data_IF_811715791019
#
_entry.id   IF_811715791019
#
_cell.length_a   1.000
_cell.length_b   1.000
_cell.length_c   1.000
_cell.angle_alpha   90.00
_cell.angle_beta   90.00
_cell.angle_gamma   90.00
#
_symmetry.space_group_name_H-M   'P 1'
#
loop_
_entity.id
_entity.type
_entity.pdbx_description
1 polymer ?
#
# COMPACT_ATOMS: atom_id res chain seq x y z
N UNK A 1 -1.55 -4.67 -17.41
CA UNK A 1 -2.97 -5.18 -16.44
C UNK A 1 -2.63 -6.34 -15.97
N UNK A 2 -3.09 -6.95 -14.64
CA UNK A 2 -2.49 -8.70 -14.66
C UNK A 2 -3.43 -8.37 -13.45
N UNK A 3 -4.38 -9.28 -13.51
CA UNK A 3 -4.99 -10.01 -12.32
C UNK A 3 -4.45 -10.84 -11.17
N UNK A 4 -4.32 -10.49 -9.79
CA UNK A 4 -3.44 -10.88 -8.54
C UNK A 4 -3.84 -12.03 -7.69
N UNK A 5 -5.26 -11.60 -7.85
CA UNK A 5 -6.26 -12.06 -6.92
C UNK A 5 -7.99 -12.22 -7.42
N UNK A 6 -8.38 -13.07 -7.44
CA UNK A 6 -9.93 -13.28 -7.39
C UNK A 6 -10.71 -13.70 -6.51
N UNK A 7 -11.03 -13.79 -5.41
CA UNK A 7 -11.76 -14.51 -4.21
C UNK A 7 -13.67 -14.33 -4.25
N UNK A 8 -14.21 -14.68 -2.98
CA UNK A 8 -15.42 -14.63 -3.05
C UNK A 8 -15.94 -13.10 -2.82
N UNK A 9 -15.26 -12.48 -2.40
CA UNK A 9 -15.39 -10.55 -2.00
C UNK A 9 -14.86 -9.84 -2.52
N UNK A 10 -13.92 -9.75 -3.07
CA UNK A 10 -12.63 -9.18 -3.78
C UNK A 10 -11.88 -10.25 -4.95
N UNK A 11 -11.64 -8.63 -5.65
CA UNK A 11 -10.49 -9.06 -6.86
C UNK A 11 -9.25 -8.16 -6.49
N UNK A 12 -8.53 -7.99 -7.22
CA UNK A 12 -7.36 -7.48 -7.35
C UNK A 12 -6.74 -7.44 -8.76
N UNK A 13 -6.94 -6.32 -9.43
CA UNK A 13 -5.92 -6.13 -10.66
C UNK A 13 -4.79 -5.80 -9.99
N UNK A 14 -3.63 -5.81 -10.83
CA UNK A 14 -2.29 -4.79 -10.73
C UNK A 14 -2.20 -4.30 -12.06
N UNK A 15 -2.01 -3.36 -12.22
CA UNK A 15 -0.67 -2.18 -13.04
C UNK A 15 0.50 -1.43 -13.15
N UNK A 16 1.23 -1.90 -13.40
CA UNK A 16 2.79 -1.69 -13.64
C UNK A 16 2.95 -0.38 -14.28
N UNK A 17 4.11 0.51 -13.78
CA UNK A 17 4.47 1.39 -14.95
C UNK A 17 5.85 2.33 -14.34
N UNK A 18 6.57 2.68 -15.18
CA UNK A 18 7.41 3.59 -14.89
C UNK A 18 8.48 2.61 -13.93
N UNK A 19 8.99 2.41 -12.98
CA UNK A 19 10.07 1.47 -12.93
C UNK A 19 9.64 0.67 -11.76
N UNK A 20 9.04 -0.08 -12.29
CA UNK A 20 8.22 -0.95 -11.90
C UNK A 20 7.18 -0.79 -10.84
N UNK A 21 6.37 0.41 -10.84
CA UNK A 21 5.76 0.88 -9.79
C UNK A 21 4.41 0.00 -9.57
N UNK A 22 3.79 -0.36 -8.54
CA UNK A 22 2.28 -0.68 -8.71
C UNK A 22 1.78 -0.03 -8.30
N UNK A 23 0.17 -0.10 -9.17
CA UNK A 23 -1.23 0.66 -8.31
C UNK A 23 -1.85 -0.74 -8.98
N UNK A 24 -3.15 -0.71 -7.16
CA UNK A 24 -4.23 -1.62 -7.76
C UNK A 24 -5.52 -1.20 -7.90
N UNK A 25 -6.42 -1.86 -8.17
CA UNK A 25 -7.94 -1.35 -8.47
C UNK A 25 -8.55 -2.79 -7.72
N UNK A 26 -8.98 -2.54 -6.38
CA UNK A 26 -9.75 -3.41 -5.58
C UNK A 26 -11.10 -3.16 -5.83
N UNK A 27 -11.62 -4.23 -6.45
CA UNK A 27 -12.96 -4.04 -6.49
C UNK A 27 -14.06 -5.52 -5.73
N UNK A 28 -14.88 -4.97 -5.02
CA UNK A 28 -15.96 -5.73 -4.49
C UNK A 28 -16.78 -6.54 -5.56
N UNK A 29 -16.19 -7.66 -5.11
CA UNK A 29 -17.28 -8.80 -6.57
C UNK A 29 -18.82 -8.31 -5.88
N UNK A 30 -19.28 -8.80 -5.10
CA UNK A 30 -20.89 -8.21 -4.89
C UNK A 30 -21.32 -6.83 -5.33
N UNK A 31 -20.52 -5.90 -5.44
CA UNK A 31 -21.56 -4.25 -5.66
C UNK A 31 -20.57 -4.32 -6.54
N UNK A 32 -19.41 -4.54 -7.49
CA UNK A 32 -18.88 -3.36 -8.20
C UNK A 32 -18.35 -2.38 -8.23
N UNK A 33 -18.40 -1.82 -6.50
CA UNK A 33 -17.34 -0.54 -6.20
C UNK A 33 -16.22 -1.07 -5.41
N UNK A 34 -15.24 -0.18 -6.05
CA UNK A 34 -13.91 -0.40 -6.01
C UNK A 34 -13.09 1.34 -5.71
N UNK A 35 -11.99 0.88 -4.78
CA UNK A 35 -10.81 1.43 -4.58
C UNK A 35 -9.51 1.32 -5.30
N UNK A 36 -9.10 2.79 -5.59
CA UNK A 36 -7.83 2.79 -6.35
C UNK A 36 -6.51 2.57 -5.23
N UNK A 37 -5.65 1.57 -5.37
CA UNK A 37 -4.58 1.95 -4.20
C UNK A 37 -3.11 2.49 -4.85
N UNK A 38 -2.50 3.95 -4.92
CA UNK A 38 -1.33 4.34 -5.60
C UNK A 38 -2.43 4.68 -7.29
N UNK A 39 -1.41 5.79 -7.62
CA UNK A 39 -1.31 6.64 -8.78
C UNK A 39 -0.22 6.61 -9.74
N UNK A 40 0.89 5.92 -10.20
CA UNK A 40 2.18 6.28 -10.94
C UNK A 40 1.62 7.06 -11.74
N UNK A 41 2.74 7.36 -12.55
CA UNK A 41 2.68 7.73 -14.13
C UNK A 41 2.27 7.07 -14.88
N UNK A 42 1.50 7.50 -15.94
CA UNK A 42 0.28 6.95 -17.25
C UNK A 42 -0.31 6.17 -16.04
N UNK A 43 -1.69 6.53 -15.86
CA UNK A 43 -2.45 5.29 -14.90
C UNK A 43 -3.68 5.13 -16.07
N UNK A 44 -3.23 5.14 -17.40
CA UNK A 44 -4.15 4.49 -18.61
C UNK A 44 -4.61 3.32 -18.57
N UNK A 45 -3.97 2.51 -18.66
CA UNK A 45 -4.59 1.22 -17.99
C UNK A 45 -5.35 0.61 -16.77
N UNK A 46 -5.08 1.82 -15.29
CA UNK A 46 -5.92 2.01 -14.63
C UNK A 46 -7.28 2.13 -14.43
N UNK A 47 -6.84 3.35 -15.55
CA UNK A 47 -7.80 4.23 -15.80
C UNK A 47 -9.39 3.58 -16.45
N UNK A 48 -8.81 3.14 -17.59
CA UNK A 48 -9.50 2.02 -18.50
C UNK A 48 -10.51 1.28 -17.64
N UNK A 49 -9.50 0.26 -16.43
CA UNK A 49 -9.57 -1.20 -16.05
C UNK A 49 -11.45 -0.08 -15.17
N UNK A 50 -10.92 0.75 -14.76
CA UNK A 50 -11.86 1.44 -13.79
C UNK A 50 -13.26 1.51 -13.87
N UNK A 51 -13.04 2.16 -15.40
CA UNK A 51 -14.26 2.55 -15.98
C UNK A 51 -15.63 1.63 -16.04
N UNK A 52 -15.29 0.38 -15.37
CA UNK A 52 -16.37 -0.75 -15.39
C UNK A 52 -16.53 -0.90 -14.17
N UNK A 53 -15.97 -0.31 -13.74
CA UNK A 53 -16.33 -0.72 -11.64
C UNK A 53 -16.85 0.55 -11.22
N UNK A 54 -17.23 0.95 -10.03
CA UNK A 54 -17.63 2.17 -9.77
C UNK A 54 -16.69 2.51 -8.55
N UNK A 55 -15.90 3.46 -8.74
CA UNK A 55 -14.62 3.97 -7.86
C UNK A 55 -15.43 4.82 -6.57
N UNK A 56 -15.05 4.47 -5.50
CA UNK A 56 -15.53 4.81 -4.22
C UNK A 56 -14.27 5.71 -3.38
N UNK A 57 -13.44 5.91 -3.83
CA UNK A 57 -11.64 5.99 -3.38
C UNK A 57 -10.61 5.91 -3.82
N UNK A 58 -9.58 6.98 -3.68
CA UNK A 58 -8.36 6.84 -4.35
C UNK A 58 -7.63 6.72 -2.82
N UNK A 59 -6.98 5.69 -2.67
CA UNK A 59 -5.98 5.35 -1.25
C UNK A 59 -4.35 5.69 -1.89
N UNK A 60 -3.75 6.69 -1.47
CA UNK A 60 -2.14 6.78 -1.23
C UNK A 60 -1.20 6.32 -0.32
N UNK A 61 -0.31 5.21 -0.70
CA UNK A 61 0.50 5.12 0.27
C UNK A 61 1.35 5.92 1.55
N UNK A 62 1.84 6.86 -0.07
CA UNK A 62 3.02 7.83 0.53
C UNK A 62 3.16 8.51 -0.77
N UNK A 63 3.39 9.38 -0.04
CA UNK A 63 3.93 10.83 -0.95
C UNK A 63 4.87 11.43 -1.97
N UNK A 64 5.60 10.20 -2.22
CA UNK A 64 7.08 10.06 -3.30
C UNK A 64 6.32 10.03 -4.70
N UNK A 65 6.90 10.94 -5.66
CA UNK A 65 6.15 11.51 -6.43
C UNK A 65 5.56 10.76 -7.65
N UNK A 66 6.67 9.16 -7.85
CA UNK A 66 6.18 7.88 -8.56
C UNK A 66 4.74 6.87 -8.47
N UNK A 67 4.65 7.22 -6.87
CA UNK A 67 3.04 6.86 -6.58
C UNK A 67 2.02 7.92 -6.21
N UNK A 68 2.31 9.05 -7.15
CA UNK A 68 1.27 10.22 -7.06
C UNK A 68 0.73 11.32 -8.38
N UNK A 69 2.05 10.72 -9.68
CA UNK A 69 2.05 11.42 -10.40
C UNK A 69 0.88 11.42 -11.21
N UNK A 70 0.68 10.52 -11.35
CA UNK A 70 -1.24 10.05 -11.91
C UNK A 70 -2.19 10.79 -11.61
N UNK A 71 -2.05 10.96 -10.32
CA UNK A 71 -3.26 11.31 -9.35
C UNK A 71 -4.49 12.34 -10.22
N UNK A 72 -3.69 13.32 -10.28
CA UNK A 72 -4.31 14.38 -11.24
C UNK A 72 -5.25 13.91 -12.88
N UNK A 73 -4.87 13.00 -12.85
CA UNK A 73 -5.47 12.01 -14.35
C UNK A 73 -6.54 11.26 -13.70
N UNK A 74 -6.06 10.44 -12.95
CA UNK A 74 -7.10 9.59 -11.74
C UNK A 74 -8.44 10.48 -11.32
N UNK A 75 -7.75 11.45 -10.70
CA UNK A 75 -9.19 12.37 -9.86
C UNK A 75 -10.05 13.39 -10.90
N UNK A 76 -9.27 13.41 -11.99
CA UNK A 76 -10.14 14.25 -13.32
C UNK A 76 -11.03 12.96 -13.82
N UNK A 77 -11.19 11.67 -14.12
CA UNK A 77 -12.06 11.09 -14.24
C UNK A 77 -12.77 10.27 -13.48
N UNK A 78 -12.33 10.12 -12.31
CA UNK A 78 -13.27 9.70 -10.45
C UNK A 78 -12.50 10.65 -9.55
N UNK A 79 -13.76 11.96 -9.73
CA UNK A 79 -13.66 12.92 -8.54
C UNK A 79 -14.18 12.66 -7.29
N UNK A 80 -13.33 11.72 -6.79
CA UNK A 80 -14.08 10.78 -5.44
C UNK A 80 -13.20 11.23 -4.61
N UNK A 81 -13.17 10.88 -3.07
CA UNK A 81 -12.52 11.21 -1.90
C UNK A 81 -11.38 10.58 -2.29
N UNK A 82 -10.37 11.29 -1.46
CA UNK A 82 -9.04 10.69 -1.21
C UNK A 82 -8.21 10.51 0.19
N UNK A 83 -7.52 9.71 0.01
CA UNK A 83 -7.05 9.26 1.81
C UNK A 83 -5.39 8.91 1.48
N UNK A 84 -4.38 10.12 1.81
CA UNK A 84 -3.13 9.68 2.24
C UNK A 84 -2.99 9.95 3.77
N UNK A 85 -1.27 9.64 3.94
CA UNK A 85 -1.11 10.08 5.55
C UNK A 85 -0.62 11.80 5.80
N UNK A 86 -1.28 12.41 6.99
CA UNK A 86 -1.22 13.82 6.96
C UNK A 86 -0.17 14.40 6.36
N UNK A 87 1.18 13.36 6.95
CA UNK A 87 2.52 14.62 6.26
C UNK A 87 2.79 14.17 5.28
N UNK A 88 2.05 13.19 4.55
CA UNK A 88 2.27 13.08 3.14
C UNK A 88 1.28 14.09 2.17
N UNK A 89 0.50 14.59 3.05
CA UNK A 89 -0.72 15.07 2.43
C UNK A 89 0.02 16.54 0.92
N UNK A 90 1.12 16.73 1.41
CA UNK A 90 1.59 18.27 0.43
C UNK A 90 2.01 17.21 -0.86
N UNK A 91 2.06 16.25 -1.13
CA UNK A 91 2.51 15.89 -2.21
C UNK A 91 1.36 15.47 -3.05
N UNK A 92 0.26 15.92 -3.04
CA UNK A 92 -1.11 16.05 -3.62
C UNK A 92 -1.26 17.04 -4.03
N UNK A 93 -1.98 17.37 -5.04
CA UNK A 93 -2.53 18.91 -5.26
C UNK A 93 -3.50 19.37 -4.61
N UNK A 94 -3.25 20.97 -3.91
CA UNK A 94 -4.47 21.55 -2.92
C UNK A 94 -5.72 21.31 -3.10
N UNK A 95 -5.95 21.30 -4.61
CA UNK A 95 -7.30 20.88 -5.10
C UNK A 95 -8.48 19.75 -4.65
N UNK A 96 -6.88 18.80 -4.86
CA UNK A 96 -7.49 16.89 -3.93
C UNK A 96 -8.55 17.42 -3.25
N UNK A 97 -9.45 16.52 -3.20
CA UNK A 97 -10.36 16.06 -2.52
C UNK A 97 -9.98 14.96 -0.95
N UNK A 98 -9.06 15.25 -0.29
CA UNK A 98 -8.18 14.48 0.69
C UNK A 98 -9.36 14.99 1.91
N UNK A 99 -10.19 14.24 2.20
CA UNK A 99 -10.95 14.26 2.94
C UNK A 99 -10.82 12.56 3.88
N UNK A 100 -10.66 11.38 3.40
CA UNK A 100 -10.23 10.01 3.94
C UNK A 100 -8.80 10.45 4.97
N UNK A 101 -9.41 10.42 5.77
CA UNK A 101 -8.28 10.00 7.26
C UNK A 101 -7.39 8.55 7.33
N UNK A 102 -6.33 8.41 7.34
CA UNK A 102 -5.74 7.35 7.72
C UNK A 102 -4.93 7.32 8.85
N UNK A 103 -5.05 7.37 9.82
CA UNK A 103 -4.36 6.98 10.98
C UNK A 103 -5.09 5.33 11.28
N UNK A 104 -3.68 5.10 12.34
CA UNK A 104 -3.82 3.51 12.86
C UNK A 104 -5.12 2.90 13.17
N UNK A 105 -5.44 2.10 12.39
CA UNK A 105 -7.08 1.78 13.09
C UNK A 105 -7.97 2.20 12.47
N UNK A 106 -8.14 3.30 11.65
CA UNK A 106 -9.26 3.63 10.59
C UNK A 106 -9.76 2.83 9.34
N UNK A 107 -11.08 2.75 9.48
CA UNK A 107 -11.37 1.75 8.85
C UNK A 107 -12.51 2.43 7.26
N UNK A 108 -11.95 2.02 5.96
CA UNK A 108 -12.45 2.64 4.85
C UNK A 108 -13.38 2.15 4.11
N UNK A 109 -14.36 1.52 4.08
CA UNK A 109 -15.44 0.72 3.29
C UNK A 109 -15.72 0.96 2.38
N UNK A 110 -15.79 0.20 1.33
CA UNK A 110 -15.98 0.07 -0.30
C UNK A 110 -17.03 -1.22 -0.47
N UNK A 111 -18.30 -0.88 -0.78
CA UNK A 111 -19.59 -2.02 -1.01
C UNK A 111 -19.70 -2.38 0.88
N UNK A 112 -19.22 -4.23 0.26
CA UNK A 112 -18.98 -4.66 1.46
C UNK A 112 -17.50 -5.52 1.61
N UNK A 113 -16.33 -4.92 1.20
CA UNK A 113 -15.11 -4.83 1.88
C UNK A 113 -14.86 -3.66 2.51
N UNK A 114 -13.33 -3.90 3.53
CA UNK A 114 -12.87 -3.02 4.52
C UNK A 114 -11.90 -2.92 4.12
N UNK A 115 -11.49 -1.53 4.12
CA UNK A 115 -9.41 -1.43 3.97
C UNK A 115 -9.31 -0.82 5.50
N UNK A 116 -8.03 -1.50 6.34
CA UNK A 116 -7.99 -1.14 7.86
C UNK A 116 -6.76 -0.44 7.06
N UNK A 117 -6.55 1.40 7.64
CA UNK A 117 -5.19 1.79 7.71
C UNK A 117 -4.31 1.52 8.77
N UNK A 118 -2.87 1.51 8.59
CA UNK A 118 -2.03 1.32 9.41
C UNK A 118 -0.95 2.46 9.19
N UNK A 119 -0.77 3.42 9.74
CA UNK A 119 0.35 4.44 9.68
C UNK A 119 1.68 3.69 9.83
N UNK A 120 2.63 3.53 8.93
CA UNK A 120 3.69 2.91 9.13
C UNK A 120 5.00 3.98 8.58
N UNK A 121 5.18 4.97 9.57
CA UNK A 121 6.30 6.00 9.04
C UNK A 121 7.41 5.44 9.00
N UNK A 122 8.31 5.97 8.15
CA UNK A 122 9.68 6.02 7.90
C UNK A 122 9.79 5.70 7.15
N UNK A 123 9.90 5.71 5.58
CA UNK A 123 10.03 5.48 4.41
C UNK A 123 9.83 7.06 3.91
N UNK A 124 8.52 7.16 4.27
CA UNK A 124 8.25 8.58 4.16
C UNK A 124 7.50 9.26 5.60
N UNK A 125 7.35 10.32 6.25
CA UNK A 125 6.50 10.80 7.76
C UNK A 125 4.99 10.15 6.96
N UNK A 126 4.67 9.91 6.37
CA UNK A 126 3.01 9.71 6.15
C UNK A 126 3.04 8.35 5.01
N UNK A 127 3.92 7.24 5.85
CA UNK A 127 3.45 6.42 4.81
C UNK A 127 2.18 5.64 5.78
N UNK A 128 1.71 4.68 4.81
CA UNK A 128 0.42 3.95 5.05
C UNK A 128 0.39 3.00 4.69
N UNK A 129 0.37 1.50 5.27
CA UNK A 129 0.21 0.42 4.76
C UNK A 129 -1.88 0.54 5.04
N UNK A 130 -2.55 -0.05 3.61
CA UNK A 130 -3.91 -0.43 4.27
C UNK A 130 -3.99 -2.15 3.89
N UNK A 131 -4.86 -2.59 4.98
CA UNK A 131 -4.96 -4.20 4.62
C UNK A 131 -6.33 -4.48 4.55
N UNK A 132 -6.73 -5.67 3.50
CA UNK A 132 -7.61 -5.99 3.07
C UNK A 132 -8.26 -7.32 3.70
N UNK A 133 -9.08 -7.26 5.33
CA UNK A 133 -9.27 -8.56 5.60
C UNK A 133 -10.73 -9.17 4.97
N UNK A 134 -10.40 -10.27 5.19
CA UNK A 134 -12.08 -11.17 5.07
C UNK A 134 -12.41 -11.69 6.60
N UNK A 135 -13.10 -10.95 7.23
CA UNK A 135 -13.43 -11.30 8.79
C UNK A 135 -13.99 -12.83 9.46
N UNK A 136 -14.27 -13.11 7.87
CA UNK A 136 -14.98 -14.69 7.72
C UNK A 136 -13.62 -15.89 7.66
N UNK A 137 -12.76 -15.11 6.83
CA UNK A 137 -11.46 -16.08 6.77
C UNK A 137 -12.27 -16.73 4.76
N UNK A 138 -13.04 -16.56 4.43
CA UNK A 138 -13.60 -16.35 2.78
C UNK A 138 -12.85 -16.54 2.22
N UNK A 139 -11.85 -15.52 2.34
CA UNK A 139 -10.70 -14.59 1.29
C UNK A 139 -9.65 -14.67 2.15
N UNK A 140 -8.07 -14.78 1.06
CA UNK A 140 -7.29 -14.33 1.75
C UNK A 140 -6.86 -13.10 2.38
N UNK A 141 -6.56 -12.75 3.42
CA UNK A 141 -6.07 -11.30 3.36
C UNK A 141 -4.92 -10.99 3.19
N UNK A 142 -5.01 -9.21 2.48
CA UNK A 142 -3.85 -8.86 1.57
C UNK A 142 -3.36 -7.86 2.53
N UNK A 143 -2.09 -7.14 2.39
CA UNK A 143 -1.71 -5.72 2.81
C UNK A 143 -0.88 -5.31 1.32
N UNK A 144 -1.16 -3.96 1.10
CA UNK A 144 -0.86 -2.95 0.77
C UNK A 144 0.49 -2.20 1.08
N UNK A 145 1.24 -2.53 0.92
CA UNK A 145 2.42 -1.59 1.80
C UNK A 145 3.41 -0.32 1.21
N UNK A 146 2.79 -0.29 0.02
CA UNK A 146 3.91 1.01 -0.53
C UNK A 146 5.12 0.56 -0.29
N UNK A 147 6.00 1.42 0.02
CA UNK A 147 7.45 0.92 0.27
C UNK A 147 7.67 1.01 1.53
N UNK A 148 7.29 0.52 2.72
CA UNK A 148 7.60 0.29 3.91
C UNK A 148 7.86 -1.56 3.57
N UNK A 149 7.36 -2.25 2.50
CA UNK A 149 7.70 -3.51 3.13
C UNK A 149 7.84 -3.82 1.99
N UNK A 150 9.03 -4.85 1.49
CA UNK A 150 9.33 -5.43 -0.17
C UNK A 150 9.66 -6.77 0.46
N UNK A 151 9.95 -8.19 -0.94
CA UNK A 151 10.47 -9.07 -0.49
C UNK A 151 12.08 -8.95 -0.23
N UNK A 152 12.68 -9.29 1.10
CA UNK A 152 14.22 -9.29 0.76
C UNK A 152 14.18 -8.46 1.72
N UNK A 153 13.07 -6.61 1.92
CA UNK A 153 13.77 -5.75 3.38
C UNK A 153 12.77 -5.04 3.18
N UNK A 154 13.31 -3.85 4.31
CA UNK A 154 11.83 -2.23 3.74
C UNK A 154 12.25 -1.71 2.89
N UNK A 155 11.55 -0.70 2.61
CA UNK A 155 11.98 0.27 1.84
C UNK A 155 12.81 0.96 2.30
N UNK A 156 13.93 2.03 1.19
CA UNK A 156 14.68 2.60 1.87
C UNK A 156 14.95 3.96 2.51
N UNK A 157 15.46 3.98 3.50
CA UNK A 157 15.65 4.97 4.48
C UNK A 157 16.56 6.19 4.24
N UNK A 158 15.87 7.36 4.49
CA UNK A 158 16.27 8.95 4.90
C UNK A 158 18.12 8.75 5.79
N UNK A 159 17.92 7.81 6.81
CA UNK A 159 18.86 8.25 7.97
C UNK A 159 18.41 7.08 8.51
N UNK A 160 19.55 6.29 9.81
CA UNK A 160 19.46 5.29 10.34
C UNK A 160 18.05 5.26 11.45
N UNK A 161 17.71 7.03 12.11
CA UNK A 161 16.29 7.30 12.46
C UNK A 161 15.47 6.59 12.11
N UNK A 162 15.21 7.12 10.76
CA UNK A 162 14.15 6.59 9.72
C UNK A 162 13.75 5.23 9.45
N UNK A 163 15.25 4.59 9.25
CA UNK A 163 15.11 2.99 9.15
C UNK A 163 14.75 1.96 10.31
N UNK A 164 15.41 2.88 11.96
CA UNK A 164 14.80 2.72 13.23
C UNK A 164 13.21 2.50 12.90
N UNK A 165 12.48 3.66 12.43
CA UNK A 165 11.15 3.91 12.45
C UNK A 165 10.35 2.91 11.58
N UNK A 166 10.79 2.69 10.33
CA UNK A 166 10.59 1.56 9.60
C UNK A 166 10.02 0.51 9.89
N UNK A 167 11.39 -0.21 11.03
CA UNK A 167 11.38 -1.65 11.72
C UNK A 167 10.32 -1.39 12.97
N UNK A 168 9.78 -0.47 13.53
CA UNK A 168 9.50 -0.33 14.29
C UNK A 168 7.97 -0.57 13.76
N UNK A 169 7.39 0.42 13.10
CA UNK A 169 6.16 -0.04 11.84
C UNK A 169 5.91 -1.18 11.85
N UNK A 170 6.93 -1.97 11.18
CA UNK A 170 6.42 -3.38 10.42
C UNK A 170 6.30 -3.88 12.07
N UNK A 171 7.32 -4.11 13.10
CA UNK A 171 6.60 -4.64 14.69
C UNK A 171 5.63 -4.54 14.76
N UNK A 172 5.44 -3.31 15.42
CA UNK A 172 4.33 -2.78 15.55
C UNK A 172 2.74 -3.14 15.08
N UNK A 173 2.43 -3.30 13.52
CA UNK A 173 1.68 -3.07 12.84
C UNK A 173 1.64 -4.23 11.98
N UNK A 174 2.59 -4.62 11.03
CA UNK A 174 2.69 -5.32 9.75
C UNK A 174 2.90 -6.84 10.17
N UNK A 175 3.81 -7.18 10.91
CA UNK A 175 4.15 -8.62 11.70
C UNK A 175 3.22 -9.07 12.33
N UNK A 176 2.11 -8.09 12.85
CA UNK A 176 1.58 -8.87 13.94
C UNK A 176 -0.11 -9.54 13.15
N UNK A 177 0.07 -8.61 11.45
CA UNK A 177 -0.53 -10.49 10.66
C UNK A 177 -0.51 -11.53 10.40
N UNK A 178 -0.99 -12.38 10.16
CA UNK A 178 -0.84 -13.55 9.87
C UNK A 178 -0.30 -13.94 8.80
N UNK A 179 0.93 -15.17 9.09
CA UNK A 179 1.46 -15.60 8.16
C UNK A 179 1.48 -15.75 6.89
N UNK A 180 -0.08 -15.87 6.29
CA UNK A 180 -0.26 -16.49 5.11
C UNK A 180 -0.77 -15.00 4.29
N UNK A 181 -1.17 -13.91 4.85
CA UNK A 181 -0.90 -12.51 4.35
C UNK A 181 0.02 -12.25 3.17
N UNK A 182 -0.95 -12.02 2.28
CA UNK A 182 -0.02 -11.10 0.92
C UNK A 182 0.16 -9.84 1.00
N UNK A 183 1.50 -10.13 0.87
CA UNK A 183 2.39 -8.46 1.02
C UNK A 183 2.16 -8.17 -0.71
N UNK A 184 0.83 -6.80 -0.76
CA UNK A 184 1.72 -6.17 -2.39
C UNK A 184 2.75 -4.78 -2.05
N UNK A 185 3.64 -5.03 -2.77
CA UNK A 185 4.35 -3.69 -2.24
C UNK A 185 4.42 -2.72 -3.66
N UNK A 186 4.89 -1.46 -3.83
CA UNK A 186 5.14 -0.54 -4.21
C UNK A 186 5.65 -0.73 -5.72
N UNK A 187 6.75 -1.76 -5.39
CA UNK A 187 7.32 -1.88 -6.50
C UNK A 187 7.67 -3.41 -7.05
N UNK A 188 7.99 -3.97 -7.68
CA UNK A 188 8.71 -5.47 -8.09
C UNK A 188 7.40 -6.49 -7.97
N UNK A 189 7.83 -7.58 -7.31
CA UNK A 189 7.07 -8.81 -6.88
C UNK A 189 6.24 -8.67 -5.33
N UNK A 190 5.68 -9.68 -5.11
CA UNK A 190 4.82 -10.34 -4.18
C UNK A 190 5.71 -10.81 -2.79
N UNK A 191 5.08 -10.90 -1.67
CA UNK A 191 5.53 -11.82 -0.57
C UNK A 191 4.54 -12.21 0.37
N UNK A 192 4.92 -12.92 1.29
CA UNK A 192 3.73 -13.00 2.66
C UNK A 192 4.46 -12.78 3.69
N UNK A 193 3.49 -12.47 4.60
CA UNK A 193 3.93 -11.79 6.33
C UNK A 193 4.85 -12.78 6.76
N UNK A 194 4.54 -14.05 6.23
CA UNK A 194 5.77 -15.22 7.02
C UNK A 194 6.98 -15.47 6.22
N UNK A 195 7.30 -15.16 4.95
CA UNK A 195 8.63 -14.97 4.35
C UNK A 195 9.01 -13.80 4.77
N UNK A 196 8.50 -12.81 4.95
CA UNK A 196 9.16 -11.71 5.67
C UNK A 196 9.69 -11.45 7.17
N UNK A 197 8.65 -12.42 7.89
CA UNK A 197 9.25 -12.71 8.76
C UNK A 197 10.57 -13.28 9.21
N UNK A 198 10.48 -14.34 8.24
CA UNK A 198 11.71 -15.20 8.23
C UNK A 198 13.44 -14.30 7.91
N UNK A 199 12.87 -13.52 6.95
CA UNK A 199 14.39 -12.79 6.66
C UNK A 199 14.31 -12.22 7.88
N UNK A 200 13.20 -10.84 8.31
CA UNK A 200 13.74 -10.09 9.15
C UNK A 200 14.26 -10.64 10.75
N UNK A 201 14.02 -12.05 11.32
CA UNK A 201 14.50 -12.72 11.70
C UNK A 201 16.29 -12.85 12.06
N UNK A 202 16.53 -13.02 9.88
CA UNK A 202 18.20 -12.88 9.94
C UNK A 202 18.69 -12.26 10.15
N UNK A 203 18.17 -10.40 9.54
CA UNK A 203 18.52 -9.00 9.81
C UNK A 203 18.77 -8.94 11.28
N UNK A 204 17.52 -8.84 11.96
CA UNK A 204 17.80 -8.72 13.67
C UNK A 204 18.70 -9.95 14.61
N UNK A 205 19.29 -11.05 14.04
CA UNK A 205 20.34 -11.74 14.76
C UNK A 205 21.79 -11.27 14.03
N UNK A 206 21.74 -10.42 13.05
CA UNK A 206 22.95 -9.67 13.21
C UNK A 206 23.32 -8.36 14.07
N UNK A 207 24.16 -7.76 14.27
CA UNK A 207 25.09 -7.59 15.26
C UNK A 207 24.47 -5.57 14.75
N UNK A 208 23.90 -4.94 15.54
CA UNK A 208 23.41 -3.05 15.05
C UNK A 208 24.17 -2.45 14.67
N UNK A 209 24.44 -1.76 13.48
CA UNK A 209 25.35 -1.04 13.49
C UNK A 209 24.29 0.41 13.04
N UNK A 210 24.91 1.22 13.57
CA UNK A 210 24.37 3.02 14.36
C UNK A 210 24.59 3.68 13.15
N UNK A 211 25.79 2.82 11.98
CA UNK A 211 25.51 3.78 10.53
C UNK A 211 24.43 2.90 9.59
N UNK A 212 23.75 1.94 9.55
CA UNK A 212 23.25 1.56 8.57
C UNK A 212 21.56 2.37 8.04
N UNK A 213 21.72 2.58 6.93
CA UNK A 213 20.52 3.06 6.57
C UNK A 213 20.44 2.86 4.73
N UNK A 214 19.31 3.48 4.00
CA UNK A 214 19.53 3.57 2.49
C UNK A 214 18.55 2.26 2.11
N UNK A 215 19.25 1.91 0.96
CA UNK A 215 18.30 0.36 0.46
C UNK A 215 19.01 -0.78 1.12
N UNK A 216 18.47 -1.39 2.80
CA UNK A 216 18.70 -2.11 3.63
C UNK A 216 18.14 -3.54 2.92
N UNK A 217 18.56 -4.58 2.81
CA UNK A 217 18.60 -5.83 2.55
C UNK A 217 18.65 -6.57 3.66
N UNK A 218 17.83 -7.62 4.43
CA UNK A 218 17.47 -8.63 5.29
C UNK A 218 18.67 -9.87 4.64
N UNK A 219 18.75 -10.20 3.56
CA UNK A 219 19.67 -11.57 3.63
C UNK A 219 20.70 -11.06 2.78
#
# INVERSE_FOLDING_TARGET
MSNVFSGEKWSIDRFVSGFSNNAFLVTCMRTGMSVIIDTPADPTELIEAAEITRVEAVLITHGHRDHVEGFGDVSRNFPVPAGIGADDRQSLPTSANVVIEVPTGNTIVVGDITLRAMATPGHTPGSTCYVLESPDNSDVTHVFTGDTLFPGGPGKSSSHEALNQIVESLKSHIFTLIDSTVVLPGHGEFTTIGDSKREFAVFESKPTDPSLYGDVTWT
#
